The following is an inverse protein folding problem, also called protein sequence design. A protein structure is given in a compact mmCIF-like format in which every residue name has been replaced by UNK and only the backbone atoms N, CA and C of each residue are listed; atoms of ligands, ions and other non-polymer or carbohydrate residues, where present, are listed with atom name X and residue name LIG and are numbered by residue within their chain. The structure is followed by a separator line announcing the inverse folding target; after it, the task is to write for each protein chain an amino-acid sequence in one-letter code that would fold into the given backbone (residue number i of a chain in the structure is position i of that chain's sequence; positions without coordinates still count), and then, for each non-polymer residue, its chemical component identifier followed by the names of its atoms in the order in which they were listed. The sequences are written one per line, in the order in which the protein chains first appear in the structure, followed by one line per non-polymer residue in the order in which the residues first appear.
data_IF_472522570820
#
_entry.id   IF_472522570820
#
_cell.length_a   1.000
_cell.length_b   1.000
_cell.length_c   1.000
_cell.angle_alpha   90.00
_cell.angle_beta   90.00
_cell.angle_gamma   90.00
#
_symmetry.space_group_name_H-M   'P 1'
#
loop_
_entity.id
_entity.type
_entity.pdbx_description
1 polymer ?
#
# COMPACT_ATOMS: atom_id res chain seq x y z
N UNK A 1 12.58 -11.85 1.81
CA UNK A 1 13.70 -10.73 1.89
C UNK A 1 13.01 -10.28 2.12
N UNK A 2 12.80 -9.45 3.42
CA UNK A 2 11.69 -8.66 4.10
C UNK A 2 12.47 -7.05 4.52
N UNK A 3 11.97 -6.25 3.51
CA UNK A 3 12.51 -4.62 3.55
C UNK A 3 11.44 -3.86 4.21
N UNK A 4 11.87 -3.23 5.11
CA UNK A 4 11.42 -2.05 5.66
C UNK A 4 11.60 -0.94 5.25
N UNK A 5 11.32 0.62 5.21
CA UNK A 5 11.26 1.61 4.88
C UNK A 5 10.21 2.48 5.73
N UNK A 6 11.63 3.69 5.86
CA UNK A 6 10.53 4.89 6.53
C UNK A 6 10.83 6.19 5.74
N UNK A 7 9.63 6.64 5.18
CA UNK A 7 10.14 7.90 4.62
C UNK A 7 9.09 7.82 3.29
N UNK A 8 9.13 8.70 2.32
CA UNK A 8 8.63 8.43 1.09
C UNK A 8 8.65 8.00 -0.19
N UNK A 9 8.28 7.38 -0.91
CA UNK A 9 8.20 6.30 -1.85
C UNK A 9 7.52 6.65 -3.03
N UNK A 10 7.66 6.85 -4.33
CA UNK A 10 7.09 7.07 -5.80
C UNK A 10 6.49 6.34 -5.91
N UNK A 11 7.37 4.96 -6.00
CA UNK A 11 6.83 3.60 -6.86
C UNK A 11 7.30 2.22 -6.16
N UNK A 12 6.51 1.48 -6.28
CA UNK A 12 7.31 -0.09 -5.68
C UNK A 12 6.93 -1.16 -6.54
N UNK A 13 7.34 -2.17 -6.67
CA UNK A 13 7.13 -3.70 -7.44
C UNK A 13 7.98 -4.75 -6.73
N UNK A 14 7.75 -5.13 -5.93
CA UNK A 14 8.71 -6.22 -4.76
C UNK A 14 7.83 -6.90 -4.39
N UNK A 15 7.96 -8.26 -4.15
CA UNK A 15 6.88 -9.31 -3.36
C UNK A 15 6.26 -8.70 -1.89
N UNK A 16 6.96 -8.65 -1.29
CA UNK A 16 7.07 -8.25 0.37
C UNK A 16 7.60 -7.28 1.03
N UNK A 17 6.84 -6.26 1.59
CA UNK A 17 7.63 -4.55 2.34
C UNK A 17 6.67 -4.83 3.40
N UNK A 18 7.38 -3.46 4.35
CA UNK A 18 6.82 -2.79 5.38
C UNK A 18 6.98 -1.39 5.23
N UNK A 19 6.17 -0.87 4.93
CA UNK A 19 6.30 0.80 4.69
C UNK A 19 5.71 1.56 5.73
N UNK A 20 6.41 2.88 6.21
CA UNK A 20 6.04 3.80 7.16
C UNK A 20 5.94 5.21 6.56
N UNK A 21 4.84 5.52 6.27
CA UNK A 21 5.19 7.36 5.09
C UNK A 21 4.34 6.91 3.77
N UNK A 22 4.51 8.27 3.18
CA UNK A 22 3.88 8.28 1.83
C UNK A 22 3.90 6.90 0.63
N UNK A 23 3.20 6.76 -0.21
CA UNK A 23 3.20 5.98 -1.52
C UNK A 23 2.14 6.80 -2.19
N UNK A 24 2.65 6.88 -3.15
CA UNK A 24 1.88 7.28 -4.52
C UNK A 24 1.87 6.10 -5.50
N UNK A 25 2.84 5.01 -5.95
CA UNK A 25 2.04 3.83 -7.01
C UNK A 25 2.64 2.31 -6.79
N UNK A 26 1.73 1.48 -6.73
CA UNK A 26 2.37 0.22 -6.17
C UNK A 26 1.78 -0.93 -6.53
N UNK A 27 2.15 -2.00 -6.79
CA UNK A 27 1.74 -3.24 -7.86
C UNK A 27 2.66 -4.19 -6.96
N UNK A 28 1.88 -5.09 -6.25
CA UNK A 28 2.52 -6.40 -5.63
C UNK A 28 1.22 -7.97 -5.08
N UNK A 29 2.20 -8.48 -4.43
CA UNK A 29 0.79 -9.59 -4.50
C UNK A 29 1.32 -9.46 -2.54
N UNK A 30 1.72 -9.03 -1.85
CA UNK A 30 1.58 -9.18 -0.67
C UNK A 30 2.32 -7.59 0.41
N UNK A 31 1.76 -6.96 1.29
CA UNK A 31 2.37 -5.80 1.68
C UNK A 31 1.65 -5.39 2.84
N UNK A 32 2.49 -4.30 3.51
CA UNK A 32 1.72 -3.79 4.75
C UNK A 32 2.24 -2.44 4.90
N UNK A 33 1.04 -1.25 4.60
CA UNK A 33 1.67 -0.16 5.36
C UNK A 33 1.10 0.56 6.18
N UNK A 34 1.73 1.65 7.09
CA UNK A 34 1.24 2.45 7.36
C UNK A 34 1.45 4.07 7.42
N UNK A 35 0.49 4.49 6.62
CA UNK A 35 0.45 6.03 6.34
C UNK A 35 -0.73 5.73 4.67
N UNK A 36 -0.29 6.77 3.87
CA UNK A 36 -1.11 7.52 2.94
C UNK A 36 -0.39 6.46 1.17
N UNK A 37 -1.50 6.01 1.07
CA UNK A 37 -1.60 5.40 -0.13
C UNK A 37 -2.25 6.13 -1.69
N UNK A 38 -1.61 6.93 -2.50
CA UNK A 38 -2.41 7.58 -3.51
C UNK A 38 -3.31 6.36 -5.11
N UNK A 39 -2.19 5.14 -5.09
CA UNK A 39 -2.69 4.45 -6.39
C UNK A 39 -2.13 3.24 -5.98
N UNK A 40 -3.16 1.82 -5.91
CA UNK A 40 -2.86 0.47 -5.94
C UNK A 40 -3.71 -0.25 -6.99
N UNK A 41 -2.73 -1.71 -7.04
CA UNK A 41 -3.20 -2.54 -7.84
C UNK A 41 -2.45 -4.16 -7.48
N UNK A 42 -3.83 -4.96 -6.47
CA UNK A 42 -2.65 -5.92 -5.83
C UNK A 42 -3.86 -7.09 -5.48
N UNK A 43 -3.27 -8.06 -4.87
CA UNK A 43 -4.07 -9.36 -4.85
C UNK A 43 -4.36 -9.45 -2.98
N UNK A 44 -3.23 -9.07 -2.10
CA UNK A 44 -3.52 -8.61 -0.82
C UNK A 44 -2.93 -7.82 -0.05
N UNK A 45 -3.27 -7.23 0.85
CA UNK A 45 -2.51 -6.30 1.64
C UNK A 45 -3.32 -5.69 2.72
N UNK A 46 -2.49 -5.26 3.35
CA UNK A 46 -3.41 -4.56 4.76
C UNK A 46 -2.93 -3.18 4.95
N UNK A 47 -3.60 -2.27 5.38
CA UNK A 47 -3.39 -0.72 5.12
C UNK A 47 -3.68 -0.08 6.11
N UNK A 48 -2.91 0.68 7.11
CA UNK A 48 -3.25 1.54 8.36
C UNK A 48 -2.80 2.75 7.99
N UNK A 49 -4.09 3.47 7.54
CA UNK A 49 -4.14 5.05 6.47
C UNK A 49 -4.59 5.31 5.80
N UNK A 50 -4.13 6.11 4.92
CA UNK A 50 -5.52 6.60 3.83
C UNK A 50 -5.12 5.66 2.52
N UNK A 51 -6.25 5.79 1.51
CA UNK A 51 -6.62 4.77 0.40
C UNK A 51 -7.32 5.98 -0.85
N UNK A 52 -6.30 6.66 -1.52
CA UNK A 52 -7.15 7.28 -2.63
C UNK A 52 -8.02 6.70 -3.90
N UNK A 53 -7.00 5.31 -4.56
CA UNK A 53 -7.54 4.80 -5.61
C UNK A 53 -6.66 3.10 -5.13
N UNK A 54 -7.84 2.37 -5.27
CA UNK A 54 -7.66 0.66 -5.33
C UNK A 54 -8.10 -0.06 -6.46
N UNK A 55 -7.16 -1.17 -6.76
CA UNK A 55 -7.97 -2.03 -7.58
C UNK A 55 -6.77 -3.59 -7.22
N UNK A 56 -8.34 -3.75 -6.13
CA UNK A 56 -7.18 -5.07 -5.14
C UNK A 56 -8.79 -6.49 -5.47
N UNK A 57 -8.23 -7.36 -5.20
CA UNK A 57 -8.83 -8.71 -5.07
C UNK A 57 -9.35 -8.89 -3.55
N UNK A 58 -8.81 -8.66 -2.56
CA UNK A 58 -8.65 -8.77 -1.27
C UNK A 58 -8.43 -7.69 -0.30
N UNK A 59 -9.02 -7.16 0.39
CA UNK A 59 -8.70 -6.06 1.03
C UNK A 59 -9.04 -5.99 2.84
N UNK A 60 -7.77 -5.43 3.27
CA UNK A 60 -8.45 -5.23 4.89
C UNK A 60 -8.10 -3.76 5.33
N UNK A 61 -9.01 -2.92 5.05
CA UNK A 61 -8.14 -1.60 5.66
C UNK A 61 -8.63 -1.88 6.72
N UNK A 62 -7.48 -0.59 7.74
CA UNK A 62 -7.61 -0.07 9.33
C UNK A 62 -7.59 1.15 9.25
N UNK A 63 -7.78 1.96 7.97
CA UNK A 63 -7.78 3.44 8.12
C UNK A 63 -9.33 3.64 6.59
N UNK A 64 -9.19 4.81 6.33
CA UNK A 64 -10.37 5.33 5.53
C UNK A 64 -9.86 4.98 3.75
N UNK A 65 -10.88 4.56 3.09
CA UNK A 65 -10.69 4.17 1.87
C UNK A 65 -11.94 5.25 0.81
N UNK A 66 -11.11 6.03 0.05
CA UNK A 66 -11.82 6.75 -0.79
C UNK A 66 -11.79 6.10 -2.24
N UNK A 67 -12.91 5.63 -2.93
CA UNK A 67 -12.85 5.13 -4.25
C UNK A 67 -13.39 6.59 -5.65
N UNK A 68 -12.73 7.07 -6.01
CA UNK A 68 -13.36 7.53 -7.49
C UNK A 68 -12.98 6.57 -8.37
#
# INVERSE_FOLDING_TARGET
MDYSLTGDLTQMSKMDYSLTGDLTQMSKMDYSLTGDLTQMSKMDYSLTGDLTQMSAMDYSPKGDLTQM
#
